data_IF_690190850227
#
_entry.id   IF_690190850227
#
_cell.length_a   1.000
_cell.length_b   1.000
_cell.length_c   1.000
_cell.angle_alpha   90.00
_cell.angle_beta   90.00
_cell.angle_gamma   90.00
#
_symmetry.space_group_name_H-M   'P 1'
#
loop_
_entity.id
_entity.type
_entity.pdbx_description
1 polymer ?
#
# COMPACT_ATOMS: atom_id res chain seq x y z
N UNK A 1 -38.78 -63.97 -34.37
CA UNK A 1 -37.76 -62.81 -34.37
C UNK A 1 -36.84 -63.53 -33.69
N UNK A 2 -35.68 -64.15 -34.41
CA UNK A 2 -34.68 -64.02 -33.55
C UNK A 2 -33.73 -62.94 -32.79
N UNK A 3 -33.15 -62.81 -31.68
CA UNK A 3 -32.76 -61.34 -31.15
C UNK A 3 -31.73 -61.12 -31.75
N UNK A 4 -30.93 -60.39 -32.33
CA UNK A 4 -29.55 -60.07 -32.27
C UNK A 4 -29.11 -60.31 -31.21
N UNK A 5 -28.13 -61.04 -30.80
CA UNK A 5 -27.90 -60.95 -29.86
C UNK A 5 -26.04 -59.83 -30.04
N UNK A 6 -25.85 -58.79 -29.43
CA UNK A 6 -24.79 -57.99 -29.60
C UNK A 6 -23.91 -58.74 -28.93
N UNK A 7 -22.44 -59.02 -29.70
CA UNK A 7 -21.78 -59.37 -28.70
C UNK A 7 -20.63 -58.05 -28.95
N UNK A 8 -20.64 -58.25 -27.18
CA UNK A 8 -19.65 -57.03 -26.97
C UNK A 8 -18.23 -56.91 -27.56
N UNK A 9 -17.72 -58.39 -27.76
CA UNK A 9 -16.69 -58.51 -27.90
C UNK A 9 -16.14 -58.70 -29.70
N UNK A 10 -17.16 -58.44 -30.54
CA UNK A 10 -17.55 -58.45 -31.89
C UNK A 10 -17.65 -56.84 -32.55
N UNK A 11 -18.73 -56.67 -31.58
CA UNK A 11 -19.29 -54.99 -31.89
C UNK A 11 -20.12 -54.90 -32.78
N UNK A 12 -21.03 -56.49 -33.58
CA UNK A 12 -22.14 -56.86 -34.18
C UNK A 12 -22.46 -55.95 -35.23
N UNK A 13 -22.83 -54.69 -34.50
CA UNK A 13 -23.52 -53.92 -35.58
C UNK A 13 -22.45 -52.53 -36.36
N UNK A 14 -22.80 -52.90 -37.75
CA UNK A 14 -21.64 -52.27 -38.33
C UNK A 14 -22.44 -50.83 -38.39
N UNK A 15 -23.93 -50.30 -38.08
CA UNK A 15 -23.88 -49.21 -37.26
C UNK A 15 -24.00 -48.43 -36.90
N UNK A 16 -22.71 -48.80 -35.44
CA UNK A 16 -22.47 -47.94 -34.93
C UNK A 16 -21.45 -47.47 -35.23
N UNK A 17 -21.06 -45.82 -34.59
CA UNK A 17 -19.72 -44.90 -35.07
C UNK A 17 -18.98 -45.25 -33.90
N UNK A 18 -19.07 -46.05 -33.21
CA UNK A 18 -17.84 -46.61 -32.00
C UNK A 18 -17.77 -47.93 -32.31
N UNK A 19 -16.54 -48.77 -32.54
CA UNK A 19 -16.38 -50.08 -32.72
C UNK A 19 -16.09 -50.26 -31.50
N UNK A 20 -16.06 -51.81 -31.63
CA UNK A 20 -15.47 -52.75 -30.12
C UNK A 20 -14.28 -52.23 -30.03
N UNK A 21 -13.68 -52.56 -28.21
CA UNK A 21 -12.12 -51.71 -27.85
C UNK A 21 -11.41 -52.84 -28.32
N UNK A 22 -10.57 -52.36 -28.41
CA UNK A 22 -9.18 -53.02 -28.89
C UNK A 22 -8.05 -53.05 -27.66
N UNK A 23 -7.46 -54.00 -27.66
CA UNK A 23 -6.36 -54.18 -26.58
C UNK A 23 -5.46 -53.77 -26.75
N UNK A 24 -4.35 -53.25 -28.07
CA UNK A 24 -3.91 -52.25 -28.11
C UNK A 24 -3.85 -51.91 -29.71
N UNK A 25 -3.01 -50.79 -30.09
CA UNK A 25 -2.90 -50.85 -31.31
C UNK A 25 -1.26 -50.97 -31.77
N UNK A 26 -1.42 -51.14 -33.09
CA UNK A 26 0.11 -50.57 -33.59
C UNK A 26 1.06 -49.56 -33.32
N UNK A 27 1.94 -49.92 -33.66
CA UNK A 27 3.10 -48.39 -33.62
C UNK A 27 4.16 -48.31 -34.84
N UNK A 28 4.54 -49.57 -35.44
CA UNK A 28 4.90 -50.08 -36.30
C UNK A 28 4.22 -50.95 -37.68
N UNK A 29 5.07 -50.90 -38.66
CA UNK A 29 4.20 -52.48 -39.30
C UNK A 29 4.57 -53.84 -38.99
N UNK A 30 3.64 -54.20 -38.82
CA UNK A 30 3.48 -56.15 -38.17
C UNK A 30 3.46 -56.90 -39.48
N UNK A 31 3.43 -58.14 -39.13
CA UNK A 31 2.80 -59.22 -39.97
C UNK A 31 1.03 -59.33 -39.56
N UNK A 32 0.10 -59.56 -39.87
CA UNK A 32 -0.67 -60.25 -39.62
C UNK A 32 -1.16 -61.42 -39.52
N UNK A 33 -0.46 -62.34 -38.94
CA UNK A 33 -0.05 -63.71 -38.24
C UNK A 33 0.51 -63.44 -37.26
N UNK A 34 0.12 -64.25 -36.28
CA UNK A 34 0.75 -65.43 -35.42
C UNK A 34 0.58 -64.45 -33.64
N UNK A 35 0.57 -65.09 -32.78
CA UNK A 35 0.41 -64.19 -31.49
C UNK A 35 1.79 -63.37 -31.07
N UNK A 36 1.44 -61.91 -30.74
CA UNK A 36 2.25 -61.05 -30.97
C UNK A 36 2.87 -59.94 -29.31
N UNK A 37 3.63 -58.98 -29.47
CA UNK A 37 3.93 -58.11 -28.52
C UNK A 37 3.47 -56.94 -29.27
N UNK A 38 2.67 -55.91 -28.92
CA UNK A 38 2.70 -54.83 -30.04
C UNK A 38 2.94 -53.73 -28.43
N UNK A 39 2.98 -52.28 -28.60
CA UNK A 39 3.13 -51.45 -27.89
C UNK A 39 3.67 -51.92 -26.26
N UNK A 40 4.10 -53.02 -25.94
CA UNK A 40 4.57 -53.24 -24.89
C UNK A 40 2.98 -54.15 -24.04
N UNK A 41 2.27 -54.55 -25.02
CA UNK A 41 0.79 -55.72 -24.98
C UNK A 41 1.24 -56.93 -25.80
N UNK A 42 1.45 -57.87 -25.02
CA UNK A 42 1.42 -59.34 -25.38
C UNK A 42 0.02 -59.53 -25.59
N UNK A 43 -0.29 -59.89 -27.11
CA UNK A 43 -1.59 -60.05 -27.99
C UNK A 43 -2.00 -61.80 -28.42
N UNK A 44 -3.03 -62.12 -27.37
CA UNK A 44 -2.91 -63.66 -28.39
C UNK A 44 -4.37 -64.01 -28.60
N UNK A 45 -4.63 -64.92 -29.26
CA UNK A 45 -5.86 -65.89 -29.99
C UNK A 45 -6.90 -65.12 -29.10
N UNK A 46 -8.15 -64.34 -30.14
CA UNK A 46 -8.99 -63.66 -30.53
C UNK A 46 -9.25 -62.10 -29.41
N UNK A 47 -7.58 -61.76 -29.49
CA UNK A 47 -7.80 -60.40 -29.01
C UNK A 47 -8.08 -59.22 -30.08
N UNK A 48 -8.33 -58.33 -29.75
CA UNK A 48 -8.45 -57.34 -30.94
C UNK A 48 -7.23 -55.97 -30.97
N UNK A 49 -7.22 -55.90 -31.97
CA UNK A 49 -5.96 -54.79 -32.44
C UNK A 49 -6.41 -53.99 -33.09
N UNK A 50 -5.86 -52.81 -32.93
CA UNK A 50 -6.10 -51.62 -33.84
C UNK A 50 -5.09 -51.45 -34.49
N UNK A 51 -4.69 -52.10 -35.95
CA UNK A 51 -4.07 -52.18 -36.98
C UNK A 51 -3.95 -50.55 -37.90
N UNK A 52 -3.01 -49.41 -37.49
CA UNK A 52 -2.74 -48.62 -37.94
C UNK A 52 -1.56 -48.03 -38.84
N UNK A 53 -0.82 -48.60 -38.49
CA UNK A 53 0.50 -48.36 -39.42
C UNK A 53 1.09 -49.92 -40.07
N UNK A 54 0.21 -50.27 -40.73
CA UNK A 54 0.69 -51.15 -42.11
C UNK A 54 1.63 -49.92 -42.93
N UNK A 55 2.21 -51.07 -43.90
CA UNK A 55 3.04 -50.04 -44.84
C UNK A 55 2.09 -49.87 -46.07
N UNK A 56 1.20 -50.89 -46.44
CA UNK A 56 0.32 -50.72 -47.27
C UNK A 56 -1.12 -50.28 -46.54
N UNK A 57 -1.26 -49.17 -46.21
CA UNK A 57 -2.99 -48.86 -45.25
C UNK A 57 -3.50 -49.25 -45.73
N UNK A 58 -4.39 -49.36 -46.93
CA UNK A 58 -5.69 -50.43 -47.34
C UNK A 58 -5.47 -51.63 -46.81
N UNK A 59 -4.66 -52.09 -45.91
CA UNK A 59 -4.27 -53.17 -44.85
C UNK A 59 -4.34 -53.10 -43.43
N UNK A 60 -4.64 -51.66 -43.02
CA UNK A 60 -5.22 -50.85 -41.55
C UNK A 60 -6.51 -51.28 -41.46
N UNK A 61 -7.07 -51.40 -40.24
CA UNK A 61 -8.24 -51.87 -39.98
C UNK A 61 -8.47 -52.07 -38.33
N UNK A 62 -9.46 -52.92 -38.07
CA UNK A 62 -9.35 -53.62 -36.24
C UNK A 62 -9.30 -55.19 -36.67
N UNK A 63 -8.43 -55.79 -35.92
CA UNK A 63 -7.98 -57.18 -36.74
C UNK A 63 -8.38 -58.03 -35.23
N UNK A 64 -8.72 -59.41 -35.30
CA UNK A 64 -8.98 -60.10 -34.53
C UNK A 64 -7.57 -61.34 -34.78
N UNK A 65 -6.75 -61.21 -33.58
CA UNK A 65 -5.48 -61.90 -33.47
C UNK A 65 -5.94 -63.71 -33.45
N UNK A 66 -4.98 -64.55 -34.22
CA UNK A 66 -5.27 -65.91 -34.46
C UNK A 66 -3.28 -66.57 -34.40
N UNK A 67 -3.61 -67.87 -33.75
CA UNK A 67 -2.39 -68.19 -33.85
C UNK A 67 -1.94 -68.31 -35.29
N UNK A 68 -3.04 -68.45 -36.74
CA UNK A 68 -2.85 -67.75 -38.30
C UNK A 68 -2.68 -66.55 -38.65
N UNK A 69 -2.85 -66.73 -39.98
CA UNK A 69 -3.44 -65.45 -40.61
C UNK A 69 -4.53 -64.29 -39.85
N UNK A 70 -4.46 -63.49 -39.34
CA UNK A 70 -5.42 -62.37 -38.61
C UNK A 70 -6.21 -62.30 -39.31
N UNK A 71 -8.17 -62.29 -39.06
CA UNK A 71 -8.95 -61.68 -39.62
C UNK A 71 -9.02 -59.95 -38.88
N UNK A 72 -9.94 -59.40 -40.74
CA UNK A 72 -10.27 -57.90 -40.04
C UNK A 72 -11.34 -58.56 -38.86
N UNK A 73 -11.81 -57.86 -38.09
CA UNK A 73 -13.17 -57.73 -37.01
C UNK A 73 -14.22 -57.67 -38.05
N UNK A 74 -15.35 -58.46 -37.35
CA UNK A 74 -16.64 -58.60 -38.11
C UNK A 74 -17.10 -56.97 -37.98
N UNK A 75 -16.86 -56.14 -37.38
CA UNK A 75 -17.48 -55.29 -37.47
C UNK A 75 -15.96 -54.11 -38.02
N UNK A 76 -16.14 -54.05 -38.22
CA UNK A 76 -14.37 -53.81 -39.54
C UNK A 76 -14.39 -54.23 -40.37
N UNK A 77 -15.07 -54.95 -41.53
CA UNK A 77 -14.56 -55.94 -42.31
C UNK A 77 -14.95 -55.55 -43.82
N UNK A 78 -16.19 -54.60 -43.80
CA UNK A 78 -17.18 -54.14 -45.02
C UNK A 78 -17.16 -52.80 -45.25
N UNK A 79 -17.36 -52.42 -46.43
CA UNK A 79 -17.18 -50.57 -46.87
C UNK A 79 -18.70 -49.85 -45.85
N UNK A 80 -19.53 -50.51 -45.37
CA UNK A 80 -20.68 -50.05 -44.79
C UNK A 80 -20.07 -49.92 -43.34
N UNK A 81 -19.19 -50.85 -42.98
CA UNK A 81 -18.99 -50.80 -41.30
C UNK A 81 -18.04 -49.59 -41.08
N UNK A 82 -17.31 -48.63 -42.00
CA UNK A 82 -16.54 -47.52 -42.12
C UNK A 82 -16.76 -46.68 -42.80
N UNK A 83 -16.98 -45.46 -42.35
CA UNK A 83 -16.87 -43.82 -42.79
C UNK A 83 -15.84 -43.29 -41.85
N UNK A 84 -15.90 -41.46 -42.54
CA UNK A 84 -15.08 -40.74 -41.91
C UNK A 84 -15.72 -40.84 -40.40
N UNK A 85 -14.52 -40.68 -39.55
CA UNK A 85 -14.80 -40.78 -38.05
C UNK A 85 -15.54 -41.65 -37.19
N UNK A 86 -15.54 -43.08 -38.15
CA UNK A 86 -15.60 -43.61 -37.29
C UNK A 86 -14.72 -44.53 -35.84
N UNK A 87 -14.74 -44.81 -35.31
CA UNK A 87 -14.30 -44.36 -33.72
C UNK A 87 -13.82 -46.06 -32.68
N UNK A 88 -12.73 -45.68 -32.41
CA UNK A 88 -12.26 -47.38 -31.60
C UNK A 88 -11.46 -46.64 -30.18
N UNK A 89 -11.85 -47.43 -29.19
CA UNK A 89 -10.98 -47.14 -28.04
C UNK A 89 -9.94 -48.23 -28.16
N UNK A 90 -8.44 -47.73 -27.78
CA UNK A 90 -7.66 -48.93 -27.40
C UNK A 90 -7.09 -48.94 -25.85
N UNK A 91 -7.35 -49.66 -25.30
CA UNK A 91 -7.59 -50.27 -23.65
C UNK A 91 -6.01 -49.84 -22.83
N UNK A 92 -5.08 -50.46 -23.63
CA UNK A 92 -3.81 -50.59 -23.50
C UNK A 92 -2.51 -50.51 -24.47
N UNK A 93 -1.86 -50.44 -24.18
CA UNK A 93 -0.24 -49.87 -25.18
C UNK A 93 0.16 -48.41 -24.09
N UNK A 94 1.64 -48.05 -24.27
CA UNK A 94 2.48 -46.89 -23.78
C UNK A 94 2.19 -45.92 -24.92
N UNK A 95 2.00 -45.81 -26.13
CA UNK A 95 1.87 -45.25 -27.02
C UNK A 95 0.91 -44.77 -27.63
N UNK A 96 -0.17 -46.09 -27.78
CA UNK A 96 -1.06 -46.65 -28.79
C UNK A 96 -2.86 -46.41 -27.61
N UNK A 97 -2.32 -46.13 -26.58
CA UNK A 97 -3.95 -45.96 -25.97
C UNK A 97 -4.91 -45.10 -26.28
N UNK A 98 -5.81 -44.79 -26.03
CA UNK A 98 -6.62 -43.74 -26.56
C UNK A 98 -7.76 -43.96 -27.08
N UNK A 99 -8.62 -43.14 -27.77
CA UNK A 99 -9.80 -42.75 -28.51
C UNK A 99 -9.08 -42.80 -29.83
N UNK A 100 -9.21 -43.37 -30.88
CA UNK A 100 -8.90 -43.08 -32.37
C UNK A 100 -9.82 -43.14 -33.15
N UNK A 101 -10.16 -41.90 -34.27
CA UNK A 101 -11.05 -42.07 -34.95
C UNK A 101 -10.28 -42.22 -36.92
N UNK A 102 -11.09 -42.70 -37.47
CA UNK A 102 -11.11 -42.86 -39.19
C UNK A 102 -10.87 -41.52 -39.42
N UNK A 103 -10.08 -40.89 -40.29
CA UNK A 103 -9.70 -39.61 -41.40
C UNK A 103 -9.90 -39.65 -42.52
N UNK A 104 -9.87 -40.64 -43.47
CA UNK A 104 -9.96 -41.03 -44.67
C UNK A 104 -11.26 -40.87 -45.04
N UNK A 105 -11.08 -39.62 -46.11
CA UNK A 105 -12.90 -39.27 -46.85
C UNK A 105 -13.64 -40.06 -47.30
N UNK A 106 -14.75 -40.37 -47.43
CA UNK A 106 -15.68 -41.01 -47.98
C UNK A 106 -15.74 -41.03 -49.27
N UNK A 107 -16.10 -42.50 -50.23
CA UNK A 107 -15.94 -43.44 -49.86
C UNK A 107 -14.95 -44.26 -49.23
N UNK A 108 -15.64 -45.17 -48.27
CA UNK A 108 -14.19 -45.96 -47.73
C UNK A 108 -14.80 -47.44 -48.58
N UNK A 109 -13.65 -47.97 -49.23
CA UNK A 109 -13.78 -49.61 -49.62
C UNK A 109 -12.73 -49.68 -48.84
N UNK A 110 -13.73 -51.20 -47.96
CA UNK A 110 -11.87 -52.15 -47.17
C UNK A 110 -11.32 -53.22 -47.68
N UNK A 111 -10.14 -53.13 -47.82
CA UNK A 111 -9.10 -53.43 -48.57
C UNK A 111 -8.76 -53.13 -49.71
N UNK A 112 -9.35 -52.13 -50.46
CA UNK A 112 -8.80 -51.44 -51.40
C UNK A 112 -8.17 -49.44 -51.11
N UNK A 113 -9.18 -48.83 -50.41
CA UNK A 113 -8.90 -47.56 -49.93
C UNK A 113 -7.97 -47.64 -48.62
N UNK A 114 -7.38 -46.68 -48.62
CA UNK A 114 -5.96 -46.72 -47.70
C UNK A 114 -7.00 -45.85 -46.37
N UNK A 115 -6.72 -46.59 -45.40
CA UNK A 115 -7.62 -46.09 -43.91
C UNK A 115 -6.48 -45.97 -43.00
N UNK A 116 -7.19 -44.06 -43.13
CA UNK A 116 -5.68 -43.81 -42.04
C UNK A 116 -6.59 -43.02 -40.81
N UNK A 117 -5.96 -43.74 -39.63
CA UNK A 117 -6.80 -43.54 -37.82
C UNK A 117 -5.30 -42.32 -37.25
N UNK A 118 -6.61 -41.34 -36.27
CA UNK A 118 -5.82 -40.44 -35.70
C UNK A 118 -6.27 -40.91 -34.44
N UNK A 119 -5.63 -40.27 -33.29
CA UNK A 119 -6.23 -39.99 -32.02
C UNK A 119 -7.56 -38.82 -31.70
N UNK A 120 -8.23 -38.83 -31.54
CA UNK A 120 -9.86 -38.05 -31.34
C UNK A 120 -9.15 -37.70 -29.93
N UNK A 121 -8.59 -36.35 -30.19
CA UNK A 121 -8.59 -35.37 -28.90
C UNK A 121 -9.85 -34.30 -28.62
N UNK A 122 -9.55 -34.15 -27.51
CA UNK A 122 -11.46 -32.83 -27.60
C UNK A 122 -10.37 -31.82 -28.08
N UNK A 123 -11.56 -30.83 -28.38
CA UNK A 123 -11.00 -29.57 -28.55
C UNK A 123 -10.13 -29.03 -27.21
N UNK A 124 -8.42 -28.70 -27.97
CA UNK A 124 -7.94 -27.95 -26.79
C UNK A 124 -8.29 -26.52 -26.49
N UNK A 125 -8.12 -25.93 -27.11
CA UNK A 125 -8.87 -24.47 -27.34
C UNK A 125 -9.15 -24.34 -25.69
N UNK A 126 -9.93 -25.37 -25.06
CA UNK A 126 -10.34 -24.97 -23.20
C UNK A 126 -9.41 -25.16 -21.96
N UNK A 127 -8.45 -26.08 -22.74
CA UNK A 127 -7.41 -26.96 -21.35
C UNK A 127 -6.11 -26.09 -21.53
N UNK A 128 -5.82 -25.46 -20.80
CA UNK A 128 -4.71 -24.52 -20.56
C UNK A 128 -3.88 -25.33 -19.35
N UNK A 129 -3.06 -25.76 -19.74
CA UNK A 129 -2.33 -26.05 -18.40
C UNK A 129 -1.07 -25.16 -18.48
N UNK A 130 -1.11 -25.14 -17.56
CA UNK A 130 -0.20 -23.68 -16.45
C UNK A 130 0.71 -23.62 -15.94
N UNK A 131 1.74 -24.71 -16.51
CA UNK A 131 2.77 -24.72 -15.90
C UNK A 131 4.02 -23.82 -15.98
N UNK A 132 4.57 -23.43 -15.13
CA UNK A 132 5.75 -22.29 -15.56
C UNK A 132 4.82 -20.98 -15.02
N UNK A 133 6.20 -20.14 -15.79
CA UNK A 133 6.13 -18.28 -15.95
C UNK A 133 5.35 -18.36 -17.04
N UNK A 134 4.14 -17.30 -16.62
CA UNK A 134 3.36 -16.81 -17.68
C UNK A 134 3.79 -15.44 -17.87
N UNK A 135 3.61 -15.08 -18.93
CA UNK A 135 3.74 -13.61 -19.87
C UNK A 135 2.06 -13.70 -19.68
N UNK A 136 1.75 -12.16 -19.41
CA UNK A 136 0.32 -11.90 -20.11
C UNK A 136 0.29 -10.66 -20.60
N UNK A 137 0.62 -10.20 -22.24
CA UNK A 137 1.06 -8.96 -22.72
C UNK A 137 -0.90 -8.57 -22.98
N UNK A 138 -0.91 -7.39 -22.70
CA UNK A 138 -2.17 -6.86 -22.75
C UNK A 138 -3.47 -7.29 -22.47
N UNK A 139 -3.66 -8.16 -21.57
CA UNK A 139 -4.42 -8.60 -20.73
C UNK A 139 -5.22 -8.21 -19.34
N UNK A 140 -6.61 -7.73 -19.24
CA UNK A 140 -7.47 -7.27 -17.92
C UNK A 140 -7.50 -8.62 -17.25
N UNK A 141 -6.52 -8.54 -15.91
CA UNK A 141 -7.06 -9.37 -14.93
C UNK A 141 -7.78 -8.79 -13.93
N UNK A 142 -9.33 -9.36 -14.07
CA UNK A 142 -10.17 -9.29 -13.18
C UNK A 142 -9.95 -9.63 -11.68
N UNK A 143 -9.92 -9.38 -10.60
CA UNK A 143 -9.11 -10.05 -9.81
C UNK A 143 -8.37 -10.59 -9.03
N UNK A 144 -7.02 -10.82 -9.57
CA UNK A 144 -6.19 -11.88 -9.22
C UNK A 144 -5.99 -11.42 -7.82
N UNK A 145 -5.13 -13.32 -7.30
CA UNK A 145 -5.22 -13.00 -5.82
C UNK A 145 -3.60 -13.74 -6.60
N UNK A 146 -2.56 -12.67 -5.79
CA UNK A 146 -0.73 -12.54 -5.88
C UNK A 146 -0.73 -13.83 -4.38
N UNK A 147 -0.39 -14.68 -4.19
CA UNK A 147 -0.15 -15.11 -2.90
C UNK A 147 1.28 -15.31 -3.21
N UNK A 148 1.91 -14.87 -2.36
CA UNK A 148 3.74 -15.21 -2.10
C UNK A 148 4.11 -14.75 -3.19
N UNK A 149 3.39 -13.98 -3.96
CA UNK A 149 4.70 -13.08 -5.11
C UNK A 149 5.18 -11.49 -5.01
N UNK A 150 6.32 -11.30 -5.51
CA UNK A 150 6.75 -9.75 -5.66
C UNK A 150 5.66 -9.22 -6.72
N UNK A 151 4.96 -8.15 -6.54
CA UNK A 151 4.59 -7.33 -7.35
C UNK A 151 5.22 -5.77 -7.82
N UNK A 152 6.06 -6.01 -8.77
CA UNK A 152 7.14 -5.19 -9.46
C UNK A 152 6.50 -4.10 -10.71
N UNK A 153 6.96 -3.21 -10.21
CA UNK A 153 6.55 -1.90 -11.36
C UNK A 153 5.21 -1.54 -12.00
N UNK A 154 3.95 -2.33 -10.82
CA UNK A 154 2.89 -2.17 -10.99
C UNK A 154 2.27 -0.82 -10.80
N UNK A 155 1.13 -0.20 -11.59
CA UNK A 155 0.86 0.80 -11.02
C UNK A 155 -0.99 0.40 -10.02
N UNK A 156 -0.89 0.68 -9.05
CA UNK A 156 -1.96 0.16 -7.79
C UNK A 156 -2.98 1.29 -7.59
N UNK A 157 -3.79 1.05 -8.39
CA UNK A 157 -5.00 2.43 -8.17
C UNK A 157 -5.57 1.99 -6.31
N UNK A 158 -5.63 3.05 -5.71
CA UNK A 158 -6.24 2.76 -4.34
C UNK A 158 -5.50 1.68 -2.85
N UNK A 159 -4.60 1.52 -3.31
CA UNK A 159 -4.11 0.21 -2.44
C UNK A 159 -4.88 0.39 -0.97
N UNK A 160 -5.22 -0.77 -0.43
CA UNK A 160 -5.50 -0.98 0.81
C UNK A 160 -4.97 -1.98 1.15
N UNK A 161 -4.15 -1.56 2.51
CA UNK A 161 -2.56 -2.21 2.72
C UNK A 161 -3.21 -2.68 4.44
N UNK A 162 -3.01 -4.34 4.46
CA UNK A 162 -4.02 -4.82 5.82
C UNK A 162 -2.56 -6.04 6.45
N UNK A 163 -2.49 -5.68 7.61
CA UNK A 163 -2.12 -6.73 8.58
C UNK A 163 -0.59 -7.27 8.27
N UNK A 164 0.77 -6.17 7.73
CA UNK A 164 2.75 -6.14 7.59
C UNK A 164 2.48 -5.02 7.82
N UNK A 165 4.33 -4.99 8.63
CA UNK A 165 4.74 -4.38 8.29
C UNK A 165 5.19 -3.58 7.09
N UNK A 166 5.14 -2.01 6.52
CA UNK A 166 5.07 -2.16 5.04
C UNK A 166 6.61 -1.27 5.11
N UNK A 167 7.89 -2.38 4.63
CA UNK A 167 8.60 -1.76 4.13
C UNK A 167 8.90 -0.62 2.73
N UNK A 168 8.86 0.74 2.76
CA UNK A 168 8.73 1.89 1.50
C UNK A 168 10.24 1.83 1.56
N UNK A 169 10.97 1.28 0.68
CA UNK A 169 12.09 1.67 0.57
C UNK A 169 11.77 3.03 -1.19
N UNK A 170 12.17 4.29 -0.61
CA UNK A 170 11.83 5.21 -1.92
C UNK A 170 12.76 6.32 -1.10
N UNK A 171 13.09 6.96 -2.06
CA UNK A 171 13.94 8.58 -1.81
C UNK A 171 13.00 9.11 -2.25
N UNK A 172 11.56 9.16 -2.83
CA UNK A 172 10.54 10.20 -2.99
C UNK A 172 9.28 9.95 -2.03
N UNK A 173 9.35 9.48 -1.10
CA UNK A 173 8.06 8.65 -0.57
C UNK A 173 7.43 9.98 0.11
N UNK A 174 6.16 10.48 -0.57
CA UNK A 174 5.32 11.38 -0.29
C UNK A 174 3.82 10.94 -0.18
N UNK A 175 3.47 11.84 0.98
CA UNK A 175 2.09 11.64 1.40
C UNK A 175 1.40 12.91 0.77
N UNK A 176 0.35 12.69 -0.45
CA UNK A 176 -0.50 13.73 -0.92
C UNK A 176 -1.71 13.88 -0.41
N UNK A 177 -2.52 15.35 -0.74
CA UNK A 177 -4.01 15.39 -0.09
C UNK A 177 -4.64 15.03 -1.71
N UNK A 178 -5.45 14.18 -1.39
CA UNK A 178 -6.27 13.75 -2.96
C UNK A 178 -7.07 15.04 -2.99
N UNK A 179 -7.68 16.17 -2.67
CA UNK A 179 -8.12 17.58 -3.49
C UNK A 179 -7.32 18.50 -3.76
N UNK A 180 -5.60 18.44 -3.17
CA UNK A 180 -4.56 19.16 -3.55
C UNK A 180 -3.29 18.88 -3.80
N UNK A 181 -3.49 17.98 -4.69
CA UNK A 181 -1.69 17.17 -5.08
C UNK A 181 -0.85 17.78 -5.41
N UNK A 182 -0.18 19.34 -4.96
CA UNK A 182 0.78 20.10 -4.60
C UNK A 182 1.33 20.20 -3.07
N UNK A 183 0.10 19.80 -2.21
CA UNK A 183 0.36 19.51 -0.51
C UNK A 183 0.97 18.38 -0.61
N UNK A 184 2.45 18.14 0.15
CA UNK A 184 3.25 16.84 0.08
C UNK A 184 3.66 16.86 1.75
N UNK A 185 3.65 15.90 2.43
CA UNK A 185 4.30 15.42 3.44
C UNK A 185 5.70 14.30 2.87
N UNK A 186 6.16 14.82 3.13
CA UNK A 186 7.50 14.39 2.77
C UNK A 186 8.62 14.00 4.20
N UNK A 187 9.50 12.34 4.01
CA UNK A 187 9.89 11.90 5.09
C UNK A 187 11.25 11.69 4.31
N UNK A 188 12.22 12.21 4.73
CA UNK A 188 13.91 12.31 4.18
C UNK A 188 14.91 11.43 5.21
N UNK A 189 15.77 10.55 4.30
CA UNK A 189 16.42 10.03 5.76
C UNK A 189 17.67 9.98 5.06
N UNK A 190 18.10 10.75 4.29
CA UNK A 190 19.57 10.68 3.56
C UNK A 190 20.44 11.74 4.19
N UNK A 191 20.20 12.61 5.59
CA UNK A 191 21.12 13.10 6.36
C UNK A 191 21.30 11.71 7.59
N UNK A 192 20.85 10.54 7.70
CA UNK A 192 20.69 9.07 8.69
C UNK A 192 22.11 8.36 8.11
N UNK A 193 23.05 7.93 9.60
CA UNK A 193 23.81 7.00 8.81
C UNK A 193 23.24 5.33 9.06
N UNK A 194 23.99 4.91 8.66
CA UNK A 194 23.59 3.34 8.38
C UNK A 194 22.76 3.12 9.72
N UNK A 195 21.91 1.71 10.04
CA UNK A 195 21.13 1.01 10.99
C UNK A 195 20.73 2.21 11.85
N UNK A 196 20.61 3.08 11.60
CA UNK A 196 19.47 3.94 12.38
C UNK A 196 18.79 3.98 12.08
N UNK A 197 17.43 3.77 13.64
CA UNK A 197 15.61 3.44 13.64
C UNK A 197 15.61 4.89 14.37
N UNK A 198 14.55 5.93 13.80
CA UNK A 198 13.73 7.20 13.88
C UNK A 198 12.33 6.87 14.54
N UNK A 199 11.89 6.92 15.37
CA UNK A 199 10.66 6.06 16.02
C UNK A 199 9.95 7.62 16.42
N UNK A 200 9.18 8.18 15.62
CA UNK A 200 8.57 9.28 16.06
C UNK A 200 6.87 8.50 16.59
N UNK A 201 6.79 8.65 17.86
CA UNK A 201 5.39 7.54 18.43
C UNK A 201 4.32 9.00 18.65
N UNK A 202 3.47 8.74 17.84
CA UNK A 202 2.02 10.12 18.23
C UNK A 202 1.45 9.15 19.27
N UNK A 203 0.83 10.59 20.67
CA UNK A 203 -0.08 9.61 21.30
C UNK A 203 -1.47 8.84 20.86
N UNK A 204 -2.23 8.08 22.07
CA UNK A 204 -3.38 7.71 21.17
C UNK A 204 -4.61 8.81 21.59
N UNK A 205 -4.05 10.00 20.95
CA UNK A 205 -5.25 11.05 20.66
C UNK A 205 -5.26 12.21 19.32
N UNK A 206 -6.34 12.88 18.98
CA UNK A 206 -6.29 13.61 17.57
C UNK A 206 -5.09 15.16 17.61
N UNK A 207 -4.44 15.23 17.22
CA UNK A 207 -4.17 16.28 17.61
C UNK A 207 -3.39 16.84 16.01
N UNK A 208 -2.84 18.37 15.74
CA UNK A 208 -1.93 18.72 15.06
C UNK A 208 -0.59 18.97 14.96
N UNK A 209 -0.07 17.93 14.15
CA UNK A 209 1.39 18.26 14.39
C UNK A 209 2.22 19.82 13.88
N UNK A 210 2.85 20.39 14.66
CA UNK A 210 3.09 21.58 14.94
C UNK A 210 4.35 22.10 13.83
N UNK A 211 4.60 22.97 12.97
CA UNK A 211 5.56 23.47 12.25
C UNK A 211 5.98 24.85 12.67
N UNK A 212 7.46 24.98 12.09
CA UNK A 212 7.94 26.55 12.36
C UNK A 212 7.50 27.49 12.08
N UNK A 213 6.18 28.02 12.00
CA UNK A 213 5.40 29.08 12.02
C UNK A 213 4.36 29.54 13.15
N UNK A 214 4.57 28.77 14.03
CA UNK A 214 4.01 28.87 15.25
C UNK A 214 4.76 29.47 16.58
N UNK A 215 6.43 29.96 16.40
CA UNK A 215 7.16 30.31 17.23
C UNK A 215 6.51 31.82 17.92
N UNK A 216 6.92 31.51 19.31
CA UNK A 216 6.30 32.94 19.63
C UNK A 216 7.71 34.24 19.55
N UNK A 217 7.32 35.18 19.52
CA UNK A 217 8.32 36.33 19.96
C UNK A 217 8.23 36.89 21.43
N UNK A 218 9.13 37.62 21.76
CA UNK A 218 9.28 38.09 23.06
C UNK A 218 7.94 38.67 22.67
N UNK A 219 7.23 39.65 22.23
CA UNK A 219 5.86 40.55 21.92
C UNK A 219 4.59 39.81 22.06
N UNK A 220 4.56 38.16 21.44
CA UNK A 220 3.78 37.37 21.63
C UNK A 220 3.69 36.76 23.27
N UNK A 221 5.19 36.69 24.02
CA UNK A 221 5.06 36.28 25.54
C UNK A 221 4.64 37.55 26.34
N UNK A 222 4.80 38.73 26.26
CA UNK A 222 4.18 39.84 26.93
C UNK A 222 3.05 40.49 26.58
N UNK A 223 2.41 40.06 25.70
CA UNK A 223 1.07 40.31 25.41
C UNK A 223 0.37 39.00 25.83
N UNK A 224 0.83 37.35 25.64
CA UNK A 224 0.02 36.40 25.95
C UNK A 224 -0.90 35.97 24.79
N UNK A 225 0.07 36.50 23.60
CA UNK A 225 -0.78 35.93 22.25
C UNK A 225 -1.21 34.08 22.81
N UNK A 226 -2.25 33.28 22.11
CA UNK A 226 -2.31 32.61 21.84
C UNK A 226 -2.01 31.05 20.80
N UNK A 227 -2.09 29.98 21.15
CA UNK A 227 -1.16 29.06 20.12
C UNK A 227 -0.05 29.80 19.54
N UNK A 228 0.69 29.62 20.35
CA UNK A 228 2.04 29.73 20.22
C UNK A 228 3.30 28.71 21.00
N UNK A 229 4.67 28.69 20.59
CA UNK A 229 5.10 27.35 20.85
C UNK A 229 6.45 28.76 21.45
N UNK A 230 6.55 28.35 22.98
CA UNK A 230 7.76 29.00 23.25
C UNK A 230 8.82 28.52 23.55
N UNK A 231 10.21 29.04 23.49
CA UNK A 231 11.61 28.45 23.19
C UNK A 231 12.30 29.25 24.79
N UNK A 232 13.18 28.69 25.44
CA UNK A 232 14.05 28.84 26.39
C UNK A 232 14.61 30.31 26.27
N UNK A 233 14.78 31.09 24.89
CA UNK A 233 15.68 31.76 24.67
C UNK A 233 14.55 33.10 24.65
N UNK A 234 13.34 32.88 24.10
CA UNK A 234 12.35 34.09 23.82
C UNK A 234 11.77 34.19 25.56
N UNK A 235 11.29 33.23 25.99
CA UNK A 235 11.07 33.41 27.51
C UNK A 235 12.18 34.10 28.16
N UNK A 236 13.17 34.08 27.96
CA UNK A 236 14.28 34.60 28.62
C UNK A 236 15.18 36.21 28.27
N UNK A 237 14.18 36.12 26.98
CA UNK A 237 14.60 37.65 26.19
C UNK A 237 13.24 38.33 26.98
N UNK A 238 12.28 37.69 27.29
CA UNK A 238 11.51 38.81 27.06
C UNK A 238 11.35 39.61 28.64
N UNK A 239 12.40 38.81 29.67
CA UNK A 239 12.37 39.55 30.87
C UNK A 239 13.41 41.00 30.82
N UNK A 240 13.91 40.87 29.60
CA UNK A 240 14.78 42.75 29.29
C UNK A 240 14.05 43.81 29.76
N UNK A 241 14.82 44.47 29.98
CA UNK A 241 13.93 45.72 30.69
C UNK A 241 13.61 46.44 28.73
N UNK A 242 12.32 47.14 29.47
CA UNK A 242 11.99 47.80 28.08
C UNK A 242 12.18 49.94 28.45
N UNK A 243 12.21 50.38 27.53
CA UNK A 243 12.27 51.89 28.48
C UNK A 243 10.95 52.73 27.93
N UNK A 244 10.42 53.42 28.86
CA UNK A 244 9.18 53.47 28.62
C UNK A 244 9.79 55.23 28.12
N UNK A 245 8.77 55.96 27.47
CA UNK A 245 9.25 57.11 26.71
C UNK A 245 9.14 58.12 28.25
N UNK A 246 9.13 59.01 28.56
CA UNK A 246 9.81 60.18 30.08
C UNK A 246 8.61 61.59 28.82
N UNK A 247 7.06 61.33 29.50
CA UNK A 247 6.26 62.20 28.95
C UNK A 247 5.86 62.95 30.81
N UNK A 248 4.90 63.69 30.68
CA UNK A 248 3.97 64.43 31.50
C UNK A 248 3.37 63.24 32.92
N UNK A 249 2.83 62.20 31.82
CA UNK A 249 1.68 61.21 32.48
C UNK A 249 2.85 60.34 31.08
N UNK A 250 3.56 59.47 31.80
CA UNK A 250 4.04 58.37 31.40
C UNK A 250 3.28 57.63 31.41
N UNK A 251 3.09 56.53 29.89
CA UNK A 251 1.98 55.44 29.54
C UNK A 251 2.45 54.25 29.91
N UNK A 252 2.26 53.32 30.63
CA UNK A 252 1.94 51.98 31.07
C UNK A 252 1.43 50.98 30.54
N UNK A 253 2.04 50.45 28.94
CA UNK A 253 1.00 49.74 28.28
C UNK A 253 1.91 48.08 29.10
N UNK A 254 1.10 47.47 29.88
CA UNK A 254 1.54 46.25 30.40
C UNK A 254 1.63 44.93 29.73
N UNK A 255 1.14 44.92 28.20
CA UNK A 255 1.26 43.91 26.98
C UNK A 255 2.91 44.09 26.16
N UNK A 256 3.61 45.55 26.75
CA UNK A 256 4.80 45.81 26.17
C UNK A 256 6.34 45.23 26.92
N UNK A 257 5.77 45.02 28.47
CA UNK A 257 6.80 44.77 28.94
C UNK A 257 6.77 43.81 30.10
N UNK A 258 7.59 42.85 30.88
CA UNK A 258 7.93 42.38 32.17
C UNK A 258 8.68 43.51 32.71
N UNK A 259 9.72 43.83 32.54
CA UNK A 259 10.65 44.79 33.52
C UNK A 259 10.82 46.17 32.35
N UNK A 260 10.54 47.13 33.13
CA UNK A 260 10.80 48.10 32.42
C UNK A 260 11.66 49.51 33.05
N UNK A 261 12.31 50.46 32.05
CA UNK A 261 12.89 51.58 32.69
C UNK A 261 12.91 53.14 32.02
N UNK A 262 12.58 54.11 33.19
CA UNK A 262 12.38 55.36 32.79
C UNK A 262 12.70 56.15 33.04
N UNK A 263 13.98 57.06 32.30
CA UNK A 263 14.70 57.71 33.19
C UNK A 263 13.30 59.35 33.11
N UNK A 264 13.64 59.93 34.01
CA UNK A 264 12.62 61.01 34.64
C UNK A 264 13.21 62.30 34.52
N UNK A 265 12.88 63.40 33.29
CA UNK A 265 13.35 64.90 32.62
C UNK A 265 12.55 65.49 33.21
N UNK A 266 11.95 65.25 34.41
CA UNK A 266 11.01 66.15 35.04
C UNK A 266 9.57 65.43 35.92
N UNK A 267 9.34 66.78 37.04
CA UNK A 267 8.49 65.75 37.88
C UNK A 267 7.19 65.41 36.53
N UNK A 268 7.07 63.87 36.62
CA UNK A 268 6.12 63.20 36.16
C UNK A 268 5.15 62.50 37.00
N UNK A 269 3.86 62.13 36.18
CA UNK A 269 2.79 60.77 36.82
C UNK A 269 3.23 59.94 36.28
N UNK A 270 3.35 58.71 36.73
CA UNK A 270 3.17 56.97 36.07
C UNK A 270 1.80 56.91 36.18
N UNK A 271 1.22 56.84 34.62
CA UNK A 271 -0.11 57.02 34.50
C UNK A 271 -0.99 55.36 34.71
N UNK A 272 -2.36 55.73 34.72
CA UNK A 272 -2.60 54.10 34.53
C UNK A 272 -2.34 52.85 34.21
N UNK A 273 -2.09 51.79 34.32
CA UNK A 273 -1.65 50.81 33.28
C UNK A 273 -2.88 50.72 32.45
N UNK A 274 -2.22 49.90 31.00
CA UNK A 274 -3.41 49.32 29.99
C UNK A 274 -2.51 48.35 29.63
N UNK A 275 -3.67 47.61 29.02
CA UNK A 275 -3.82 46.18 29.06
C UNK A 275 -3.38 45.30 30.21
N UNK A 276 -4.12 45.20 30.84
CA UNK A 276 -3.10 44.53 32.59
C UNK A 276 -3.32 43.22 32.45
N UNK A 277 -2.83 42.25 33.09
CA UNK A 277 -2.93 40.87 32.70
C UNK A 277 -2.64 40.53 34.14
N UNK A 278 -3.66 40.00 35.01
CA UNK A 278 -4.08 39.41 35.77
C UNK A 278 -2.86 38.63 36.51
N UNK A 279 -2.21 38.82 37.83
CA UNK A 279 -0.81 37.96 38.28
C UNK A 279 0.20 38.62 37.20
N UNK A 280 0.31 39.33 36.30
CA UNK A 280 1.29 39.99 36.00
C UNK A 280 2.32 40.40 36.87
N UNK A 281 3.61 40.19 36.89
CA UNK A 281 4.98 40.79 37.96
C UNK A 281 5.83 41.40 37.03
N UNK A 282 6.29 41.99 37.76
CA UNK A 282 7.28 42.41 37.61
C UNK A 282 8.22 43.60 38.66
N UNK A 283 9.33 44.66 37.25
CA UNK A 283 9.95 45.62 37.79
C UNK A 283 10.04 46.91 37.31
N UNK A 284 9.69 47.70 37.70
CA UNK A 284 10.09 49.71 36.68
C UNK A 284 11.25 49.86 37.31
N UNK A 285 12.25 50.29 36.83
CA UNK A 285 13.73 50.74 37.21
C UNK A 285 13.20 52.22 36.92
N UNK A 286 12.90 53.31 37.96
CA UNK A 286 12.85 54.40 38.13
C UNK A 286 14.42 55.35 38.13
N UNK A 287 14.49 56.16 37.42
CA UNK A 287 15.91 56.84 37.05
C UNK A 287 16.22 58.31 37.48
N UNK A 288 16.53 59.14 38.06
CA UNK A 288 16.91 60.72 38.02
C UNK A 288 17.17 61.15 37.14
N UNK A 289 17.22 62.35 36.29
CA UNK A 289 18.03 62.60 35.31
C UNK A 289 19.19 63.17 35.80
N UNK A 290 20.06 63.96 35.08
CA UNK A 290 21.24 64.35 35.73
C UNK A 290 21.23 65.40 37.07
N UNK A 291 20.23 66.06 37.19
CA UNK A 291 19.56 67.18 37.82
C UNK A 291 19.28 66.44 39.23
N UNK A 292 18.42 65.75 39.19
CA UNK A 292 17.73 65.10 40.32
C UNK A 292 16.46 65.75 40.58
N UNK A 293 16.18 66.10 41.84
CA UNK A 293 15.14 66.63 42.84
C UNK A 293 13.55 66.26 41.62
N UNK A 294 13.60 65.20 40.73
CA UNK A 294 12.45 64.55 40.14
C UNK A 294 11.34 64.32 41.13
N UNK A 295 10.18 64.33 41.52
CA UNK A 295 8.97 63.78 41.92
C UNK A 295 7.55 62.61 40.92
N UNK A 296 7.88 61.98 41.28
CA UNK A 296 6.84 60.70 40.78
C UNK A 296 5.14 60.75 40.97
N UNK A 297 4.59 61.86 40.88
CA UNK A 297 2.70 61.22 41.37
C UNK A 297 2.91 59.68 40.71
N UNK A 298 1.51 59.10 41.09
CA UNK A 298 1.13 58.05 40.84
C UNK A 298 -0.60 57.74 40.15
N UNK A 299 -0.81 57.21 39.07
CA UNK A 299 -2.66 57.22 38.84
C UNK A 299 -3.48 56.61 39.69
N UNK A 300 -4.28 56.78 39.82
CA UNK A 300 -5.29 56.13 40.98
C UNK A 300 -5.42 54.58 41.05
N UNK A 301 -4.70 53.85 40.01
CA UNK A 301 -4.70 52.18 39.84
C UNK A 301 -3.37 51.54 40.60
N UNK A 302 -2.73 52.36 40.85
CA UNK A 302 -1.92 51.78 42.10
C UNK A 302 -1.65 52.05 43.24
N UNK A 303 -1.97 50.96 43.56
CA UNK A 303 -2.26 50.46 45.19
C UNK A 303 -0.88 50.58 46.04
N UNK A 304 -0.28 51.01 47.01
CA UNK A 304 0.53 50.60 48.06
C UNK A 304 0.20 50.95 49.29
N UNK A 305 0.90 50.15 50.21
CA UNK A 305 0.59 49.59 51.38
C UNK A 305 0.57 51.01 52.09
N UNK A 306 -0.45 50.62 53.36
CA UNK A 306 -1.32 51.98 53.98
C UNK A 306 -1.43 53.33 53.26
N UNK A 307 -2.05 52.97 51.76
CA UNK A 307 -2.60 53.80 51.08
C UNK A 307 -1.87 55.14 51.16
N UNK A 308 -0.19 55.23 51.49
CA UNK A 308 0.22 56.22 50.70
C UNK A 308 1.21 56.18 50.15
N UNK A 309 1.29 56.90 48.62
CA UNK A 309 2.26 56.86 47.95
C UNK A 309 3.50 56.78 48.28
N UNK A 310 4.39 55.90 47.85
CA UNK A 310 5.93 56.10 47.95
C UNK A 310 6.77 57.26 47.13
N UNK A 311 7.72 57.98 47.92
CA UNK A 311 8.57 59.27 47.59
C UNK A 311 9.53 58.30 46.88
N UNK A 312 9.75 58.98 45.89
CA UNK A 312 11.85 58.84 45.13
C UNK A 312 13.18 58.91 45.73
N UNK A 313 14.14 58.52 45.65
CA UNK A 313 15.00 59.01 45.81
C UNK A 313 15.23 60.43 44.85
N UNK A 314 15.58 61.48 45.20
CA UNK A 314 16.00 62.50 44.68
C UNK A 314 17.48 62.96 44.36
N UNK A 315 18.47 62.45 44.59
CA UNK A 315 19.60 62.71 44.07
C UNK A 315 20.06 62.30 42.51
N UNK A 316 20.81 63.11 41.92
CA UNK A 316 21.13 63.11 40.23
C UNK A 316 21.45 61.93 40.13
N UNK A 317 20.92 60.62 39.00
CA UNK A 317 21.12 59.96 38.62
C UNK A 317 21.04 58.46 39.99
N UNK A 318 20.20 58.91 40.50
CA UNK A 318 19.59 57.52 41.47
C UNK A 318 18.72 56.68 40.95
N UNK A 319 18.38 55.68 41.34
CA UNK A 319 17.89 54.57 40.85
C UNK A 319 16.73 53.95 42.10
N UNK A 320 15.87 53.72 41.52
CA UNK A 320 14.79 53.21 42.61
C UNK A 320 14.41 52.04 41.70
N UNK A 321 13.36 50.87 42.57
CA UNK A 321 12.93 49.78 41.67
C UNK A 321 11.40 49.97 42.20
N UNK A 322 10.53 50.09 41.72
CA UNK A 322 9.16 49.46 41.83
C UNK A 322 8.47 48.56 40.81
N UNK A 323 8.93 47.38 41.98
CA UNK A 323 8.45 46.11 41.93
C UNK A 323 6.22 46.14 41.96
N UNK A 324 5.79 45.76 41.05
CA UNK A 324 4.77 45.76 40.75
C UNK A 324 3.80 44.16 40.42
N UNK A 325 2.68 44.11 41.29
CA UNK A 325 2.00 42.86 41.01
C UNK A 325 0.61 43.17 40.84
N UNK A 326 0.08 42.59 39.40
CA UNK A 326 -1.27 42.99 38.83
C UNK A 326 -1.83 42.43 39.84
N UNK A 327 -3.26 42.70 40.28
CA UNK A 327 -4.27 41.95 41.23
C UNK A 327 -5.81 41.87 40.49
N UNK A 328 -6.19 43.11 39.51
CA UNK A 328 -6.92 42.60 38.17
C UNK A 328 -6.62 44.19 37.41
N UNK A 329 -7.69 44.02 36.59
CA UNK A 329 -7.90 45.28 35.74
C UNK A 329 -8.63 46.14 36.68
N UNK A 330 -7.05 47.36 36.39
CA UNK A 330 -7.30 48.48 37.08
C UNK A 330 -7.07 48.41 38.65
N UNK A 331 -6.27 47.64 39.19
CA UNK A 331 -5.69 47.71 40.33
C UNK A 331 -4.54 46.80 40.39
N UNK A 332 -2.81 47.66 40.59
CA UNK A 332 -1.46 47.54 40.28
C UNK A 332 -1.16 47.64 41.86
N UNK A 333 -0.39 46.65 42.54
CA UNK A 333 -0.33 46.57 43.63
C UNK A 333 1.50 47.37 43.29
N UNK A 334 2.02 48.20 43.96
CA UNK A 334 3.10 48.41 44.06
C UNK A 334 4.05 48.65 45.30
N UNK A 335 5.67 48.41 45.15
CA UNK A 335 6.51 48.44 45.91
C UNK A 335 7.85 49.11 45.96
N UNK A 336 7.99 49.87 46.53
CA UNK A 336 9.48 50.53 46.28
C UNK A 336 10.51 50.38 47.20
N UNK A 337 11.40 50.17 46.29
CA UNK A 337 13.30 49.78 47.11
C UNK A 337 13.66 51.00 46.30
N UNK A 338 14.14 52.22 47.42
CA UNK A 338 14.76 53.06 47.14
C UNK A 338 16.11 53.09 47.43
N UNK A 339 16.83 53.80 46.32
CA UNK A 339 18.18 54.27 46.11
C UNK A 339 18.93 52.50 46.06
N UNK A 340 18.49 51.84 44.95
CA UNK A 340 19.21 50.78 44.46
C UNK A 340 20.46 51.28 43.32
N UNK A 341 21.83 51.12 43.84
CA UNK A 341 23.12 51.06 43.31
C UNK A 341 24.21 51.77 44.29
#
# INVERSE_FOLDING_TARGET
MSSIQIEIKDGLSSSVAVKGPCRVATTANITLSGEQTIDGVAVVTDDRVLVKNQTSASENGIYVVDTGVWRRSKDFNKTRDVRKGTMVIVAGGTVGSGLWQVTTADPIDVGTSNIAFQLAVPDTSGFITLTGTQTLTNKTLTSPTVNGGTVDSATITSPTITGATMAINDNAFTIRDNGDTTKVLAFQLSGFTTATTRTITWPDTDGTVWTTGQDATVAHYRANTADKILTTDIVWSSAAEVTLTDAATIAVDMSTFINAVVTLGGNRTLGNPTNEKASQSGCIRIVQDGTGSRTLAYGTDWEFASATPPVLTTTAGATDLLFYHVIAADRIFGNLVKAVG
#
